data_IF_674238941332
#
_entry.id   IF_674238941332
#
_cell.length_a   1.000
_cell.length_b   1.000
_cell.length_c   1.000
_cell.angle_alpha   90.00
_cell.angle_beta   90.00
_cell.angle_gamma   90.00
#
_symmetry.space_group_name_H-M   'P 1'
#
loop_
_entity.id
_entity.type
_entity.pdbx_description
1 polymer ?
#
# COMPACT_ATOMS: atom_id res chain seq x y z
N UNK A 1 49.93 -18.63 21.59
CA UNK A 1 50.06 -19.90 22.51
C UNK A 1 50.92 -19.28 23.37
N UNK A 2 50.96 -19.42 24.49
CA UNK A 2 51.43 -19.44 25.82
C UNK A 2 52.59 -18.35 25.90
N UNK A 3 52.14 -17.12 27.14
CA UNK A 3 52.81 -16.97 28.59
C UNK A 3 51.74 -16.41 29.47
N UNK A 4 51.49 -17.68 30.00
CA UNK A 4 50.93 -17.61 31.24
C UNK A 4 51.76 -16.93 32.10
N UNK A 5 51.17 -15.82 32.95
CA UNK A 5 51.38 -15.76 34.53
C UNK A 5 52.04 -16.18 35.78
N UNK A 6 52.55 -15.44 36.36
CA UNK A 6 51.20 -15.11 37.17
C UNK A 6 52.43 -14.75 38.56
N UNK A 7 52.39 -13.51 39.01
CA UNK A 7 52.96 -12.67 39.69
C UNK A 7 51.92 -12.19 41.33
N UNK A 8 52.92 -12.41 42.39
CA UNK A 8 52.98 -11.58 43.90
C UNK A 8 51.64 -12.01 44.79
N UNK A 9 51.68 -12.39 45.41
CA UNK A 9 51.28 -12.12 46.98
C UNK A 9 51.26 -10.75 47.59
N UNK A 10 50.14 -10.16 47.85
CA UNK A 10 50.20 -9.53 49.00
C UNK A 10 48.76 -9.37 50.06
N UNK A 11 48.58 -9.99 50.72
CA UNK A 11 48.11 -9.75 52.09
C UNK A 11 47.58 -8.06 52.62
N UNK A 12 46.62 -7.93 53.43
CA UNK A 12 46.56 -6.65 54.54
C UNK A 12 44.99 -6.46 54.03
N UNK A 13 44.12 -6.55 54.37
CA UNK A 13 43.63 -6.43 55.71
C UNK A 13 42.63 -4.83 55.80
N UNK A 14 41.47 -5.04 56.31
CA UNK A 14 40.31 -4.46 56.28
C UNK A 14 40.13 -2.51 56.45
N UNK A 15 39.21 -1.91 56.26
CA UNK A 15 38.44 -1.30 57.23
C UNK A 15 37.26 -1.35 56.56
N UNK A 16 36.14 -1.89 56.51
CA UNK A 16 34.73 -0.63 57.16
C UNK A 16 33.91 0.51 55.95
N UNK A 17 33.04 0.17 55.97
CA UNK A 17 32.31 1.41 55.28
C UNK A 17 30.64 0.87 54.92
N UNK A 18 29.95 0.83 56.05
CA UNK A 18 28.60 0.33 55.71
C UNK A 18 28.14 1.68 54.86
N UNK A 19 27.23 1.99 54.12
CA UNK A 19 26.01 2.48 54.23
C UNK A 19 24.98 2.17 52.93
N UNK A 20 24.07 1.45 53.06
CA UNK A 20 22.82 1.08 51.94
C UNK A 20 22.55 2.33 51.85
N UNK A 21 21.75 2.28 50.23
CA UNK A 21 21.20 3.50 49.15
C UNK A 21 19.87 2.56 49.05
N UNK A 22 19.18 2.30 49.44
CA UNK A 22 17.50 2.03 48.74
C UNK A 22 17.69 2.37 47.39
N UNK A 23 17.31 1.80 46.20
CA UNK A 23 16.86 1.89 45.19
C UNK A 23 16.06 1.17 44.90
N UNK A 24 14.64 1.73 44.88
CA UNK A 24 13.45 1.46 44.54
C UNK A 24 13.32 1.39 43.26
N UNK A 25 13.46 -0.16 42.85
CA UNK A 25 13.26 -0.39 41.21
C UNK A 25 11.74 -1.38 41.16
N UNK A 26 10.95 -0.58 41.07
CA UNK A 26 9.50 -1.22 40.63
C UNK A 26 9.49 -0.37 39.04
N UNK A 27 9.45 -0.56 38.04
CA UNK A 27 8.57 -0.18 36.97
C UNK A 27 7.55 -1.74 36.84
N UNK A 28 6.37 -0.50 36.84
CA UNK A 28 4.82 -1.13 36.63
C UNK A 28 5.01 -1.99 35.38
N UNK A 29 4.33 -3.16 35.54
CA UNK A 29 3.62 -3.92 34.31
C UNK A 29 3.04 -2.72 33.48
N UNK A 30 2.97 -2.04 32.35
CA UNK A 30 2.07 -1.69 31.48
C UNK A 30 2.57 -2.31 29.79
N UNK A 31 1.81 -3.65 29.81
CA UNK A 31 1.44 -4.19 28.67
C UNK A 31 0.75 -2.69 27.70
N UNK A 32 1.46 -1.76 27.29
CA UNK A 32 0.29 -1.30 25.78
C UNK A 32 0.03 -1.82 25.36
N UNK A 33 -1.06 -2.70 25.20
CA UNK A 33 -1.79 -3.22 23.73
C UNK A 33 -2.27 -2.30 23.02
N UNK A 34 -1.30 -1.92 22.07
CA UNK A 34 -1.46 -0.71 20.94
C UNK A 34 -2.36 -1.94 20.00
N UNK A 35 -3.39 -1.38 19.95
CA UNK A 35 -4.87 -1.77 19.09
C UNK A 35 -4.69 -0.48 17.88
N UNK A 36 -3.66 -0.80 17.15
CA UNK A 36 -3.37 -0.41 15.71
C UNK A 36 -4.29 -0.99 14.55
N UNK A 37 -5.74 0.09 14.72
CA UNK A 37 -6.65 -0.24 13.78
C UNK A 37 -6.44 0.49 12.19
N UNK A 38 -4.94 -0.01 11.61
CA UNK A 38 -5.14 0.41 10.16
C UNK A 38 -5.98 -0.26 9.40
N UNK A 39 -7.29 0.26 9.19
CA UNK A 39 -7.90 -0.70 7.89
C UNK A 39 -7.34 -0.24 6.53
N UNK A 40 -6.12 -1.28 6.17
CA UNK A 40 -5.72 -0.93 4.84
C UNK A 40 -7.13 -1.66 4.20
N UNK A 41 -7.48 -0.24 3.60
CA UNK A 41 -8.61 -0.45 2.49
C UNK A 41 -7.87 -1.34 0.94
N UNK A 42 -7.67 -2.09 1.11
CA UNK A 42 -7.77 -3.36 -0.42
C UNK A 42 -8.53 -2.98 -1.34
N UNK A 43 -8.41 -1.61 -2.02
CA UNK A 43 -9.11 -1.11 -3.36
C UNK A 43 -9.28 -2.63 -3.98
N UNK A 44 -10.60 -2.98 -3.94
CA UNK A 44 -11.17 -4.34 -4.55
C UNK A 44 -10.66 -3.79 -6.11
N UNK A 45 -10.44 -5.16 -6.38
CA UNK A 45 -9.48 -5.17 -8.30
C UNK A 45 -10.23 -6.34 -8.84
N UNK A 46 -10.73 -6.05 -9.99
CA UNK A 46 -10.89 -7.10 -11.18
C UNK A 46 -10.16 -7.62 -12.18
N UNK A 47 -9.67 -8.75 -12.17
CA UNK A 47 -8.65 -9.48 -13.25
C UNK A 47 -9.31 -8.73 -14.91
N UNK A 48 -9.01 -8.01 -15.83
CA UNK A 48 -9.33 -8.09 -17.40
C UNK A 48 -8.01 -8.30 -17.73
N UNK A 49 -8.33 -9.08 -19.21
CA UNK A 49 -7.37 -9.12 -19.98
C UNK A 49 -8.13 -8.19 -21.72
N UNK A 50 -6.53 -7.47 -21.88
CA UNK A 50 -6.54 -7.18 -23.41
C UNK A 50 -5.49 -7.78 -23.85
N UNK A 51 -5.13 -6.90 -25.24
CA UNK A 51 -4.60 -7.87 -26.13
C UNK A 51 -3.03 -7.67 -25.80
N UNK A 52 -2.37 -7.22 -24.74
CA UNK A 52 -1.54 -7.24 -23.83
C UNK A 52 -1.73 -8.04 -22.43
N UNK A 53 -2.23 -9.21 -22.31
CA UNK A 53 -2.61 -9.56 -21.39
C UNK A 53 -3.57 -9.32 -20.02
N UNK A 54 -3.57 -10.08 -19.03
CA UNK A 54 -4.08 -9.74 -17.38
C UNK A 54 -3.51 -8.90 -17.26
N UNK A 55 -4.32 -7.33 -16.60
CA UNK A 55 -3.94 -6.00 -15.89
C UNK A 55 -5.30 -6.23 -14.27
N UNK A 56 -5.40 -6.13 -13.39
CA UNK A 56 -6.33 -5.71 -11.83
C UNK A 56 -6.25 -4.09 -12.83
N UNK A 57 -7.91 -3.92 -12.71
CA UNK A 57 -8.61 -3.05 -13.18
C UNK A 57 -9.50 -2.32 -11.60
N UNK A 58 -9.73 -1.09 -11.26
CA UNK A 58 -10.52 -1.28 -9.69
C UNK A 58 -11.70 -0.95 -10.03
N UNK A 59 -12.31 -1.87 -8.71
CA UNK A 59 -13.47 -2.47 -9.20
C UNK A 59 -14.82 -1.43 -9.11
N UNK A 60 -14.44 -0.20 -8.27
CA UNK A 60 -15.02 0.51 -8.40
C UNK A 60 -15.53 1.59 -9.67
N UNK A 61 -14.85 1.06 -10.88
CA UNK A 61 -14.79 1.86 -11.90
C UNK A 61 -15.64 1.10 -12.99
N UNK A 62 -15.80 1.91 -13.93
CA UNK A 62 -16.82 1.36 -14.93
C UNK A 62 -15.47 1.12 -16.21
N UNK A 63 -14.66 1.36 -16.30
CA UNK A 63 -13.66 1.19 -17.80
C UNK A 63 -13.12 0.05 -17.43
N UNK A 64 -12.81 -0.32 -18.67
CA UNK A 64 -11.63 -1.81 -18.33
C UNK A 64 -10.30 -1.55 -18.85
N UNK A 65 -9.73 -2.85 -18.94
CA UNK A 65 -8.12 -3.07 -19.13
C UNK A 65 -7.66 -2.00 -20.15
N UNK A 66 -7.81 -1.92 -21.33
CA UNK A 66 -7.40 -0.86 -22.48
C UNK A 66 -7.80 0.36 -21.79
N UNK A 67 -8.59 0.66 -21.06
CA UNK A 67 -8.41 1.90 -20.52
C UNK A 67 -7.27 1.98 -19.16
N UNK A 68 -7.54 1.17 -18.32
CA UNK A 68 -6.08 0.73 -17.29
C UNK A 68 -5.01 1.07 -17.77
N UNK A 69 -4.52 0.33 -18.58
CA UNK A 69 -3.52 0.79 -19.05
C UNK A 69 -3.26 1.82 -19.75
N UNK A 70 -4.04 2.42 -20.65
CA UNK A 70 -3.98 4.19 -21.25
C UNK A 70 -3.95 4.61 -19.84
N UNK A 71 -4.14 4.87 -18.62
CA UNK A 71 -4.13 5.71 -17.63
C UNK A 71 -2.37 5.79 -16.73
N UNK A 72 -2.26 4.30 -16.94
CA UNK A 72 -0.77 4.07 -17.14
C UNK A 72 -0.05 4.55 -17.84
N UNK A 73 0.13 4.63 -18.63
CA UNK A 73 1.00 5.25 -20.04
C UNK A 73 0.93 7.06 -20.25
N UNK A 74 -0.10 7.22 -20.05
CA UNK A 74 -0.61 8.53 -20.37
C UNK A 74 -0.93 9.05 -18.86
N UNK A 75 -0.03 9.64 -17.69
CA UNK A 75 0.05 10.15 -16.58
C UNK A 75 0.11 11.56 -16.20
N UNK A 76 0.07 12.28 -17.57
CA UNK A 76 0.82 13.56 -17.97
C UNK A 76 -0.44 14.78 -17.59
N UNK A 77 -0.01 15.53 -16.51
CA UNK A 77 -0.85 17.04 -16.23
C UNK A 77 -1.67 16.66 -15.80
N UNK A 78 -2.15 15.42 -14.77
CA UNK A 78 -3.39 14.86 -14.02
C UNK A 78 -3.45 16.11 -12.86
N UNK A 79 -5.09 16.90 -12.97
CA UNK A 79 -6.23 16.96 -13.66
C UNK A 79 -6.55 17.50 -14.96
N UNK A 80 -5.46 18.65 -14.58
CA UNK A 80 -5.65 19.67 -16.14
C UNK A 80 -5.58 19.41 -17.35
N UNK A 81 -5.36 17.86 -17.83
CA UNK A 81 -5.29 17.86 -18.90
C UNK A 81 -6.66 16.61 -19.39
N UNK A 82 -7.61 16.93 -18.69
CA UNK A 82 -8.33 15.81 -18.84
C UNK A 82 -9.47 16.08 -20.24
N UNK A 83 -9.87 14.72 -20.44
CA UNK A 83 -10.99 15.15 -21.51
C UNK A 83 -12.07 15.97 -21.31
N UNK A 84 -12.53 17.11 -22.43
CA UNK A 84 -13.69 17.79 -21.71
C UNK A 84 -14.81 17.11 -21.62
N UNK A 85 -15.61 17.73 -20.46
CA UNK A 85 -17.23 16.86 -20.13
C UNK A 85 -18.20 17.10 -21.66
N UNK A 86 -17.86 17.99 -22.41
CA UNK A 86 -18.67 18.36 -23.92
C UNK A 86 -18.31 16.87 -25.05
N UNK A 87 -16.97 16.75 -25.19
CA UNK A 87 -16.54 15.62 -25.77
C UNK A 87 -16.66 13.97 -25.38
N UNK A 88 -16.67 13.91 -23.71
CA UNK A 88 -17.52 12.84 -23.49
C UNK A 88 -18.92 11.86 -23.72
N UNK A 89 -19.85 13.78 -23.21
CA UNK A 89 -21.13 13.54 -24.10
C UNK A 89 -21.35 13.04 -25.52
N UNK A 90 -20.99 13.84 -26.38
CA UNK A 90 -20.66 13.47 -27.74
C UNK A 90 -20.34 11.71 -27.97
N UNK A 91 -19.46 11.25 -27.47
CA UNK A 91 -19.62 10.13 -27.34
C UNK A 91 -20.92 9.28 -27.22
N UNK A 92 -20.86 9.61 -26.18
CA UNK A 92 -22.45 8.61 -25.27
C UNK A 92 -23.23 9.22 -26.97
N UNK A 93 -23.85 10.46 -27.41
CA UNK A 93 -24.85 10.86 -28.47
C UNK A 93 -24.71 9.68 -29.50
N UNK A 94 -22.84 9.62 -30.21
CA UNK A 94 -22.69 9.06 -31.12
C UNK A 94 -22.59 7.88 -30.80
N UNK A 95 -22.29 6.86 -30.14
CA UNK A 95 -22.49 5.23 -29.47
C UNK A 95 -23.91 5.07 -29.64
N UNK A 96 -24.78 5.85 -28.76
CA UNK A 96 -26.16 5.57 -28.96
C UNK A 96 -26.89 5.57 -30.43
N UNK A 97 -26.36 6.41 -31.31
CA UNK A 97 -27.01 6.46 -32.69
C UNK A 97 -25.90 5.43 -33.46
N UNK A 98 -24.99 4.89 -33.25
CA UNK A 98 -24.19 4.18 -33.77
C UNK A 98 -25.23 2.54 -33.69
N UNK A 99 -25.58 2.35 -31.82
CA UNK A 99 -26.25 0.83 -31.70
C UNK A 99 -27.82 1.03 -32.31
N UNK A 100 -28.31 1.92 -32.23
CA UNK A 100 -29.71 2.27 -32.97
C UNK A 100 -29.68 1.76 -34.41
N UNK A 101 -28.24 1.92 -35.16
CA UNK A 101 -28.30 1.98 -36.81
C UNK A 101 -27.79 0.47 -36.50
N UNK A 102 -27.02 -0.08 -35.92
CA UNK A 102 -26.49 -1.56 -36.01
C UNK A 102 -27.66 -2.45 -35.56
N UNK A 103 -28.48 -2.29 -34.71
CA UNK A 103 -29.89 -2.90 -34.25
C UNK A 103 -30.92 -2.93 -35.42
N UNK A 104 -31.30 -2.13 -36.08
CA UNK A 104 -32.27 -1.52 -37.17
C UNK A 104 -31.64 -2.44 -38.35
N UNK A 105 -30.46 -2.63 -38.67
CA UNK A 105 -29.55 -3.57 -39.65
C UNK A 105 -29.14 -4.85 -39.61
N UNK A 106 -29.57 -5.09 -38.35
CA UNK A 106 -29.24 -6.53 -37.83
C UNK A 106 -27.73 -6.66 -37.20
N UNK A 107 -27.01 -5.88 -37.25
CA UNK A 107 -25.14 -5.90 -36.98
C UNK A 107 -25.29 -6.05 -35.36
N UNK A 108 -26.17 -5.73 -34.97
CA UNK A 108 -26.13 -6.18 -33.21
C UNK A 108 -26.03 -7.55 -32.94
N UNK A 109 -25.98 -8.09 -31.58
CA UNK A 109 -26.51 -9.21 -30.95
C UNK A 109 -28.17 -9.74 -31.44
N UNK A 110 -28.48 -11.02 -31.55
CA UNK A 110 -29.90 -11.38 -31.69
C UNK A 110 -30.78 -10.87 -30.36
#
# INVERSE_FOLDING_TARGET
MFRTGSAAVKRGSSFAGAALRARNQTPRLATLRQFSTSFQMAQQTRAESDAFGEIPVAADRYWGAQTERSLSNFKINQPHDRMPPQVVRAFGILKGAAATVNMKFGLGMP
#
